data_IF_435499803165
#
_entry.id   IF_435499803165
#
_cell.length_a   1.000
_cell.length_b   1.000
_cell.length_c   1.000
_cell.angle_alpha   90.00
_cell.angle_beta   90.00
_cell.angle_gamma   90.00
#
_symmetry.space_group_name_H-M   'P 1'
#
loop_
_entity.id
_entity.type
_entity.pdbx_description
1 polymer ?
#
# COMPACT_ATOMS: atom_id res chain seq x y z
N UNK A 1 -0.36 -11.69 -9.25
CA UNK A 1 0.11 -12.38 -10.18
C UNK A 1 2.10 -11.38 -9.22
N UNK A 2 2.03 -10.13 -8.96
CA UNK A 2 3.63 -9.40 -8.74
C UNK A 2 2.89 -8.59 -7.94
N UNK A 3 2.96 -8.90 -6.27
CA UNK A 3 3.43 -8.39 -5.44
C UNK A 3 4.41 -8.66 -4.28
N UNK A 4 4.80 -10.07 -4.63
CA UNK A 4 6.27 -10.74 -3.91
C UNK A 4 7.43 -10.07 -4.62
N UNK A 5 7.59 -9.70 -5.35
CA UNK A 5 8.85 -9.07 -6.34
C UNK A 5 9.91 -8.28 -5.08
N UNK A 6 9.04 -7.46 -5.07
CA UNK A 6 9.77 -6.80 -3.49
C UNK A 6 10.18 -7.18 -2.72
N UNK A 7 9.82 -8.78 -2.14
CA UNK A 7 10.27 -8.91 -0.85
C UNK A 7 10.89 -10.22 -1.48
N UNK A 8 12.29 -10.03 -1.47
CA UNK A 8 13.50 -10.87 -2.18
C UNK A 8 12.73 -12.43 -2.03
N UNK A 9 12.99 -13.11 -3.17
CA UNK A 9 12.59 -14.22 -4.25
C UNK A 9 13.89 -15.68 -3.85
N UNK A 10 14.60 -15.06 -3.36
CA UNK A 10 15.70 -16.36 -2.44
C UNK A 10 15.98 -16.66 -1.42
N UNK A 11 17.21 -17.02 -1.04
CA UNK A 11 17.51 -18.09 0.00
C UNK A 11 17.90 -16.74 0.77
N UNK A 12 17.95 -15.26 0.62
CA UNK A 12 18.05 -14.21 1.71
C UNK A 12 16.71 -13.83 1.78
N UNK A 13 15.98 -14.26 1.76
CA UNK A 13 14.49 -13.21 1.62
C UNK A 13 13.96 -12.70 2.76
N UNK A 14 13.21 -12.01 2.80
CA UNK A 14 12.55 -11.39 4.46
C UNK A 14 11.23 -12.47 4.67
N UNK A 15 12.34 -12.50 6.08
CA UNK A 15 11.69 -13.41 6.89
C UNK A 15 10.03 -13.26 7.21
N UNK A 16 9.63 -11.98 7.47
CA UNK A 16 8.83 -11.29 7.64
C UNK A 16 7.95 -10.92 6.35
N UNK A 17 8.03 -11.80 5.26
CA UNK A 17 7.11 -11.49 3.89
C UNK A 17 6.13 -11.60 4.15
N UNK A 18 5.92 -13.17 4.45
CA UNK A 18 4.74 -14.31 4.89
C UNK A 18 3.40 -12.94 5.87
N UNK A 19 4.00 -12.34 6.62
CA UNK A 19 3.57 -11.63 7.83
C UNK A 19 2.79 -10.10 7.47
N UNK A 20 3.78 -9.64 6.84
CA UNK A 20 3.40 -8.38 6.24
C UNK A 20 2.68 -8.62 5.17
N UNK A 21 2.56 -9.52 4.33
CA UNK A 21 1.51 -9.73 3.27
C UNK A 21 0.32 -9.84 3.31
N UNK A 22 -0.26 -10.86 4.98
CA UNK A 22 -1.20 -11.45 5.60
C UNK A 22 -1.95 -10.28 6.22
N UNK A 23 -1.12 -9.48 6.77
CA UNK A 23 -1.72 -8.21 7.25
C UNK A 23 -2.00 -6.94 6.34
N UNK A 24 -1.27 -6.84 5.00
CA UNK A 24 -1.85 -5.86 4.18
C UNK A 24 -3.33 -6.48 3.62
N UNK A 25 -3.53 -7.91 3.48
CA UNK A 25 -4.52 -8.03 3.23
C UNK A 25 -5.56 -8.18 3.48
N UNK A 26 -5.55 -8.13 4.70
CA UNK A 26 -6.75 -8.18 5.70
C UNK A 26 -7.10 -6.46 5.49
N UNK A 27 -6.01 -5.50 5.92
CA UNK A 27 -6.03 -4.62 5.92
C UNK A 27 -6.75 -3.53 4.62
N UNK A 28 -6.44 -4.25 3.47
CA UNK A 28 -6.84 -4.02 2.16
C UNK A 28 -8.20 -4.28 1.78
N UNK A 29 -8.41 -5.16 2.80
CA UNK A 29 -9.96 -5.69 2.09
C UNK A 29 -11.10 -5.25 3.35
N UNK A 30 -10.70 -4.83 4.80
CA UNK A 30 -11.33 -4.11 5.44
C UNK A 30 -11.70 -2.62 5.17
N UNK A 31 -10.37 -2.18 4.35
CA UNK A 31 -10.45 -0.70 3.84
C UNK A 31 -11.56 -0.29 2.54
N UNK A 32 -11.07 -1.95 2.22
CA UNK A 32 -12.02 -1.32 0.44
C UNK A 32 -13.22 -1.80 0.81
N UNK A 33 -14.18 -3.06 2.10
CA UNK A 33 -15.27 -2.91 2.87
C UNK A 33 -16.45 -1.66 2.79
N UNK A 34 -15.14 -1.40 3.44
CA UNK A 34 -15.90 0.50 4.49
C UNK A 34 -16.05 1.60 4.11
N UNK A 35 -14.91 1.37 2.83
CA UNK A 35 -14.46 3.23 2.34
C UNK A 35 -14.30 2.70 0.71
N UNK A 36 -14.68 3.61 -0.16
CA UNK A 36 -14.36 4.23 -0.96
C UNK A 36 -13.16 5.45 -1.20
N UNK A 37 -12.35 4.90 -1.83
CA UNK A 37 -11.09 5.86 -1.54
C UNK A 37 -10.88 6.68 -2.81
N UNK A 38 -11.13 7.58 -2.60
CA UNK A 38 -10.95 8.88 -3.88
C UNK A 38 -9.64 9.08 -3.98
N UNK A 39 -9.41 9.46 -5.28
CA UNK A 39 -7.21 10.02 -5.39
C UNK A 39 -7.84 12.11 -5.57
N UNK A 40 -7.17 12.63 -4.78
CA UNK A 40 -7.09 14.22 -5.31
C UNK A 40 -6.85 14.06 -6.44
N UNK A 41 -6.96 14.87 -7.63
CA UNK A 41 -6.66 14.92 -9.24
C UNK A 41 -5.26 15.79 -9.14
N UNK A 42 -5.31 16.71 -7.81
CA UNK A 42 -4.35 17.87 -7.65
C UNK A 42 -3.09 17.60 -7.15
N UNK A 43 -3.46 16.36 -6.33
CA UNK A 43 -2.05 15.95 -5.76
C UNK A 43 -1.58 14.63 -6.41
N UNK A 44 -0.26 14.56 -7.24
CA UNK A 44 0.46 13.23 -7.37
C UNK A 44 1.41 13.05 -6.32
N UNK A 45 1.13 12.01 -6.17
CA UNK A 45 2.46 11.83 -5.11
C UNK A 45 3.84 11.60 -5.87
N UNK A 46 4.86 12.10 -5.27
CA UNK A 46 6.30 12.00 -5.90
C UNK A 46 7.28 11.66 -4.87
N UNK A 47 7.78 10.00 -5.81
CA UNK A 47 8.51 8.76 -4.65
C UNK A 47 9.92 9.49 -5.15
N UNK A 48 10.48 9.07 -3.79
CA UNK A 48 11.79 9.49 -3.27
C UNK A 48 12.77 8.34 -2.80
N UNK A 49 13.47 8.04 -3.40
CA UNK A 49 14.53 6.66 -2.98
C UNK A 49 15.19 7.71 -1.69
N UNK A 50 14.74 7.15 -0.14
CA UNK A 50 15.66 7.25 0.66
C UNK A 50 16.21 5.71 1.51
N UNK A 51 16.66 5.67 2.91
CA UNK A 51 16.80 4.32 3.37
C UNK A 51 15.87 3.57 2.55
N UNK A 52 14.12 3.96 2.75
CA UNK A 52 13.29 3.04 2.15
C UNK A 52 12.51 3.85 0.80
N UNK A 53 11.91 3.64 0.20
CA UNK A 53 10.81 4.50 -0.76
C UNK A 53 9.87 5.13 -0.16
N UNK A 54 9.68 6.29 -0.28
CA UNK A 54 9.05 7.41 0.33
C UNK A 54 8.62 8.53 -0.40
N UNK A 55 6.95 8.95 -0.37
CA UNK A 55 6.66 10.43 -1.02
C UNK A 55 7.22 11.13 -0.34
N UNK A 56 7.42 12.16 -1.16
CA UNK A 56 7.84 13.35 -1.05
C UNK A 56 7.22 14.46 -0.06
N UNK A 57 5.84 14.29 -0.68
CA UNK A 57 4.40 15.50 -0.84
C UNK A 57 3.67 14.13 -0.14
N UNK A 58 3.43 13.21 0.17
CA UNK A 58 2.64 12.78 0.79
C UNK A 58 1.85 12.21 0.25
N UNK A 59 0.66 11.19 0.73
CA UNK A 59 -0.58 10.66 -0.36
C UNK A 59 -1.57 11.23 0.41
N UNK A 60 -2.43 12.17 -0.48
CA UNK A 60 -4.05 12.85 -0.41
C UNK A 60 -4.81 11.68 -0.74
N UNK A 61 -5.90 11.10 0.07
CA UNK A 61 -7.33 10.28 -0.29
C UNK A 61 -7.82 11.42 0.27
N UNK A 62 -9.29 11.38 -0.50
CA UNK A 62 -10.53 11.48 -0.06
C UNK A 62 -11.18 10.46 0.08
N UNK A 63 -11.58 10.22 1.50
CA UNK A 63 -12.39 8.66 1.94
C UNK A 63 -13.58 8.95 2.06
N UNK A 64 -14.53 8.36 1.51
CA UNK A 64 -16.13 8.25 1.67
C UNK A 64 -16.33 6.65 2.19
N UNK A 65 -17.67 7.04 3.18
CA UNK A 65 -18.28 5.92 3.36
C UNK A 65 -18.86 4.85 2.17
N UNK A 66 -18.64 3.84 2.26
CA UNK A 66 -19.36 3.01 1.44
C UNK A 66 -20.73 2.54 2.49
N UNK A 67 -22.11 3.57 1.19
CA UNK A 67 -22.98 3.42 1.38
C UNK A 67 -23.59 2.30 1.48
N UNK A 68 -24.33 0.84 2.14
CA UNK A 68 -24.97 -0.12 1.54
C UNK A 68 -25.72 -0.11 1.00
#
# INVERSE_FOLDING_TARGET
MFMILSLSVRCRNCIGQNFALNELKVVVAMTLRKYVLIKDPDHTPKMIPRLVLRSLNGIHLKIKLVEK
#
